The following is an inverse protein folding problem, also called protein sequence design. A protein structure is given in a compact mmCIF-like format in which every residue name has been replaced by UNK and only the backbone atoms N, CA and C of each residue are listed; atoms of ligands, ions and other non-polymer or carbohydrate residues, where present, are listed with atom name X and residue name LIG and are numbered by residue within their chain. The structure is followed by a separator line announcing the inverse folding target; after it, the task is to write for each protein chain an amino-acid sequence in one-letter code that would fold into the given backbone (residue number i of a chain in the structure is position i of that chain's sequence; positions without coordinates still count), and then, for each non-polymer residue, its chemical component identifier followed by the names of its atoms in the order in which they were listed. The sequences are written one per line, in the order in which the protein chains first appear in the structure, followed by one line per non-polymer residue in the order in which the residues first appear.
data_IF_252618153468
#
_entry.id   IF_252618153468
#
_cell.length_a   1.000
_cell.length_b   1.000
_cell.length_c   1.000
_cell.angle_alpha   90.00
_cell.angle_beta   90.00
_cell.angle_gamma   90.00
#
_symmetry.space_group_name_H-M   'P 1'
#
loop_
_entity.id
_entity.type
_entity.pdbx_description
1 polymer ?
#
# COMPACT_ATOMS: atom_id res chain seq x y z
N UNK A 1 -31.12 -17.40 20.03
CA UNK A 1 -29.55 -16.73 20.35
C UNK A 1 -29.08 -16.70 18.74
N UNK A 2 -28.20 -15.73 18.10
CA UNK A 2 -28.15 -15.11 17.15
C UNK A 2 -26.74 -15.69 16.97
N UNK A 3 -26.68 -15.90 15.21
CA UNK A 3 -25.47 -16.63 14.87
C UNK A 3 -24.56 -15.44 14.08
N UNK A 4 -23.11 -15.13 13.98
CA UNK A 4 -22.32 -14.58 13.54
C UNK A 4 -22.62 -14.74 11.85
N UNK A 5 -23.31 -13.47 11.09
CA UNK A 5 -22.82 -13.44 9.98
C UNK A 5 -21.70 -14.01 9.02
N UNK A 6 -20.79 -13.89 9.56
CA UNK A 6 -19.32 -14.00 8.70
C UNK A 6 -19.02 -15.54 8.96
N UNK A 7 -18.98 -16.21 10.29
CA UNK A 7 -18.57 -17.30 11.15
C UNK A 7 -19.65 -18.38 11.16
N UNK A 8 -20.62 -17.83 11.10
CA UNK A 8 -21.38 -18.89 12.19
C UNK A 8 -21.62 -19.03 12.83
N UNK A 9 -20.43 -18.85 13.96
CA UNK A 9 -20.53 -19.18 15.25
C UNK A 9 -21.84 -18.52 16.46
N UNK A 10 -22.41 -19.33 16.84
CA UNK A 10 -23.23 -18.54 17.77
C UNK A 10 -22.99 -17.68 18.95
N UNK A 11 -23.33 -16.29 19.04
CA UNK A 11 -23.29 -15.06 19.56
C UNK A 11 -23.44 -15.30 21.22
N UNK A 12 -22.55 -14.49 21.81
CA UNK A 12 -23.07 -14.55 23.39
C UNK A 12 -24.36 -13.39 23.41
N UNK A 13 -25.30 -13.66 24.38
CA UNK A 13 -26.03 -12.72 24.51
C UNK A 13 -25.70 -11.20 24.50
N UNK A 14 -25.87 -10.35 23.38
CA UNK A 14 -25.79 -9.12 23.40
C UNK A 14 -24.38 -8.97 22.62
N UNK A 15 -23.71 -9.77 22.31
CA UNK A 15 -22.46 -9.25 21.81
C UNK A 15 -22.50 -8.80 20.68
N UNK A 16 -21.54 -7.18 20.29
CA UNK A 16 -21.86 -6.65 19.89
C UNK A 16 -20.70 -7.03 18.51
N UNK A 17 -19.32 -7.72 18.76
CA UNK A 17 -18.47 -8.29 17.80
C UNK A 17 -18.31 -9.85 18.26
N UNK A 18 -18.03 -10.85 17.56
CA UNK A 18 -18.17 -12.25 17.47
C UNK A 18 -17.35 -12.50 18.30
N UNK A 19 -17.03 -13.05 19.39
CA UNK A 19 -16.13 -13.87 20.07
C UNK A 19 -14.70 -14.74 19.39
N UNK A 20 -15.23 -15.50 18.40
CA UNK A 20 -14.46 -16.28 17.44
C UNK A 20 -13.88 -15.47 16.63
N UNK A 21 -14.62 -14.88 15.52
CA UNK A 21 -13.67 -14.35 14.86
C UNK A 21 -13.51 -12.66 14.60
N UNK A 22 -13.95 -12.07 15.77
CA UNK A 22 -13.47 -10.55 16.44
C UNK A 22 -14.17 -9.34 15.24
N UNK A 23 -15.18 -10.25 14.30
CA UNK A 23 -15.77 -9.03 13.13
C UNK A 23 -17.45 -8.75 14.21
N UNK A 24 -17.75 -7.69 13.69
CA UNK A 24 -19.26 -7.41 13.99
C UNK A 24 -20.32 -8.68 13.79
N UNK A 25 -21.04 -8.06 15.23
CA UNK A 25 -22.41 -9.23 15.31
C UNK A 25 -23.36 -9.13 14.35
N UNK A 26 -23.32 -7.52 13.62
CA UNK A 26 -24.32 -7.24 13.08
C UNK A 26 -24.16 -7.37 11.71
N UNK A 27 -22.96 -7.63 11.18
CA UNK A 27 -22.19 -7.78 9.70
C UNK A 27 -21.45 -6.49 9.21
N UNK A 28 -21.07 -6.80 7.91
CA UNK A 28 -19.72 -6.00 7.77
C UNK A 28 -20.37 -4.56 7.26
N UNK A 29 -20.23 -3.35 7.56
CA UNK A 29 -20.45 -1.86 7.25
C UNK A 29 -21.61 -2.04 6.07
N UNK A 30 -21.74 -0.65 6.02
CA UNK A 30 -22.12 0.50 4.57
C UNK A 30 -20.79 1.01 3.91
N UNK A 31 -20.88 0.34 2.97
CA UNK A 31 -19.77 0.78 1.70
C UNK A 31 -20.60 2.12 1.15
N UNK A 32 -19.92 3.30 0.91
CA UNK A 32 -20.32 4.36 0.28
C UNK A 32 -19.72 4.38 -1.13
N UNK A 33 -20.93 4.37 -2.01
CA UNK A 33 -20.65 4.46 -3.50
C UNK A 33 -19.87 5.29 -4.03
N UNK A 34 -20.09 6.64 -3.64
CA UNK A 34 -18.60 7.65 -4.33
C UNK A 34 -17.67 7.69 -4.05
N UNK A 35 -17.23 7.09 -2.52
CA UNK A 35 -15.75 7.08 -2.54
C UNK A 35 -15.33 5.52 -1.69
N UNK A 36 -16.30 4.64 -1.47
CA UNK A 36 -15.69 3.48 -1.20
C UNK A 36 -15.32 3.31 -0.08
N UNK A 37 -15.46 4.01 1.18
CA UNK A 37 -15.78 4.42 2.08
C UNK A 37 -16.64 3.20 3.00
N UNK A 38 -16.03 2.15 4.03
CA UNK A 38 -16.63 0.93 4.78
C UNK A 38 -17.00 2.15 6.00
N UNK A 39 -18.66 2.41 5.74
CA UNK A 39 -19.19 2.79 7.21
C UNK A 39 -19.65 2.28 8.01
N UNK A 40 -20.25 2.23 9.54
CA UNK A 40 -20.53 1.98 10.28
C UNK A 40 -22.29 1.24 10.06
N UNK A 41 -22.97 -0.13 10.25
CA UNK A 41 -24.43 -0.30 9.93
C UNK A 41 -25.22 0.81 10.43
N UNK A 42 -26.25 1.21 9.57
CA UNK A 42 -27.25 2.58 9.52
C UNK A 42 -26.45 3.72 9.71
N UNK A 43 -25.19 4.08 9.13
CA UNK A 43 -24.61 5.18 8.61
C UNK A 43 -25.99 5.86 7.80
N UNK A 44 -25.84 7.33 8.14
CA UNK A 44 -27.07 7.91 7.27
C UNK A 44 -26.39 8.75 6.20
N UNK A 45 -24.62 8.62 6.29
CA UNK A 45 -23.97 9.86 5.64
C UNK A 45 -22.58 9.07 5.81
N UNK A 46 -22.14 8.96 4.56
CA UNK A 46 -20.40 8.23 4.53
C UNK A 46 -19.71 9.39 5.43
N UNK A 47 -18.70 8.53 6.60
CA UNK A 47 -17.47 9.09 7.09
C UNK A 47 -16.46 10.14 6.86
N UNK A 48 -16.48 9.42 5.36
CA UNK A 48 -15.10 10.20 4.58
C UNK A 48 -15.43 11.22 3.93
N UNK A 49 -16.64 10.74 2.98
CA UNK A 49 -16.91 12.11 1.53
C UNK A 49 -18.23 12.77 1.78
N UNK A 50 -18.98 12.59 2.87
CA UNK A 50 -20.36 13.24 3.46
C UNK A 50 -21.80 12.68 2.53
N UNK A 51 -21.39 11.89 1.59
CA UNK A 51 -22.58 11.58 0.83
C UNK A 51 -23.32 10.99 1.43
N UNK A 52 -24.61 11.37 1.50
CA UNK A 52 -25.82 10.22 1.49
C UNK A 52 -25.61 8.87 1.25
N UNK A 53 -25.74 7.64 2.58
CA UNK A 53 -26.04 6.82 2.21
C UNK A 53 -26.82 6.14 2.28
N UNK A 54 -27.46 5.23 1.38
CA UNK A 54 -28.67 4.75 1.14
C UNK A 54 -28.77 3.56 1.55
N UNK A 55 -29.42 3.48 2.84
CA UNK A 55 -29.95 2.60 4.19
C UNK A 55 -30.77 1.36 3.63
N UNK A 56 -31.24 1.67 2.43
CA UNK A 56 -31.98 0.40 2.21
C UNK A 56 -31.40 -0.80 0.95
N UNK A 57 -29.76 -0.08 0.90
CA UNK A 57 -29.02 -1.23 0.13
C UNK A 57 -28.82 -2.32 1.23
N UNK A 58 -29.59 -3.54 0.30
CA UNK A 58 -28.69 -4.60 0.92
C UNK A 58 -27.64 -5.36 -0.56
N UNK A 59 -26.57 -5.65 0.28
CA UNK A 59 -25.44 -5.79 -0.39
C UNK A 59 -25.56 -6.87 -1.91
N UNK A 60 -25.50 -6.46 -2.58
CA UNK A 60 -26.08 -7.54 -4.38
C UNK A 60 -24.58 -8.18 -3.63
N UNK A 61 -25.24 -9.37 -4.18
CA UNK A 61 -24.10 -10.56 -3.68
C UNK A 61 -23.16 -10.80 -4.05
N UNK A 62 -23.09 -10.31 -5.66
CA UNK A 62 -21.89 -10.37 -6.26
C UNK A 62 -21.45 -9.26 -6.78
N UNK A 63 -21.58 -8.36 -5.87
CA UNK A 63 -20.36 -7.43 -6.33
C UNK A 63 -19.68 -7.58 -5.41
N UNK A 64 -18.14 -7.29 -5.95
CA UNK A 64 -16.82 -7.42 -5.03
C UNK A 64 -17.24 -6.00 -3.68
N UNK A 65 -16.50 -5.76 -2.61
CA UNK A 65 -16.28 -4.94 -1.94
C UNK A 65 -15.74 -3.73 -1.89
N UNK A 66 -14.68 -3.57 -2.60
CA UNK A 66 -13.67 -2.50 -2.38
C UNK A 66 -13.45 -1.97 -3.73
N UNK A 67 -13.56 -2.63 -5.06
CA UNK A 67 -13.69 -2.10 -6.38
C UNK A 67 -15.06 -2.14 -7.27
N UNK A 68 -16.08 -2.80 -6.45
CA UNK A 68 -17.55 -2.37 -6.94
C UNK A 68 -17.60 -3.27 -8.74
N UNK A 69 -16.93 -4.80 -8.43
CA UNK A 69 -17.53 -5.39 -9.72
C UNK A 69 -18.20 -6.47 -9.43
N UNK A 70 -19.39 -6.11 -10.19
CA UNK A 70 -20.53 -6.77 -10.04
C UNK A 70 -20.46 -8.33 -11.27
N UNK A 71 -19.84 -9.20 -11.14
CA UNK A 71 -20.38 -10.59 -11.39
C UNK A 71 -21.49 -11.25 -12.12
N UNK A 72 -22.11 -10.14 -11.89
CA UNK A 72 -23.50 -10.67 -12.54
C UNK A 72 -23.52 -9.98 -13.85
N UNK A 73 -23.08 -9.17 -14.19
CA UNK A 73 -22.50 -8.69 -15.66
C UNK A 73 -20.84 -9.05 -15.93
N UNK A 74 -20.56 -10.26 -16.12
CA UNK A 74 -19.08 -10.40 -16.64
C UNK A 74 -19.18 -9.98 -18.16
N UNK A 75 -19.96 -9.32 -19.17
CA UNK A 75 -19.56 -8.71 -20.45
C UNK A 75 -19.10 -7.59 -20.18
N UNK A 76 -19.36 -6.67 -18.82
CA UNK A 76 -18.74 -5.43 -18.40
C UNK A 76 -17.93 -5.01 -17.60
N UNK A 77 -17.26 -6.36 -16.86
CA UNK A 77 -15.99 -6.48 -15.89
C UNK A 77 -14.85 -6.21 -16.63
N UNK A 78 -14.63 -6.31 -18.29
CA UNK A 78 -13.18 -5.18 -18.54
C UNK A 78 -13.90 -3.80 -17.96
N UNK A 79 -14.41 -3.19 -18.32
CA UNK A 79 -15.18 -1.85 -18.14
C UNK A 79 -15.06 -1.47 -16.76
N UNK A 80 -15.61 -2.57 -16.30
CA UNK A 80 -15.82 -2.18 -14.66
C UNK A 80 -14.31 -2.26 -13.74
N UNK A 81 -13.48 -2.94 -14.46
CA UNK A 81 -12.01 -3.00 -13.45
C UNK A 81 -10.99 -1.75 -14.43
N UNK A 82 -11.52 -1.19 -15.75
CA UNK A 82 -10.99 0.24 -16.05
C UNK A 82 -11.46 1.19 -15.06
N UNK A 83 -12.95 1.19 -14.77
CA UNK A 83 -13.56 1.98 -13.81
C UNK A 83 -12.92 1.93 -12.41
N UNK A 84 -12.17 0.81 -11.77
CA UNK A 84 -11.93 0.10 -10.27
C UNK A 84 -10.16 0.82 -10.65
N UNK A 85 -9.84 0.95 -12.01
CA UNK A 85 -7.92 1.49 -12.01
C UNK A 85 -8.45 3.08 -11.38
N UNK A 86 -10.02 3.65 -11.65
CA UNK A 86 -9.76 5.21 -10.62
C UNK A 86 -9.81 5.29 -9.74
N UNK A 87 -10.10 4.42 -8.71
CA UNK A 87 -10.46 3.82 -7.64
C UNK A 87 -9.41 3.69 -6.88
N UNK A 88 -8.67 2.86 -7.46
CA UNK A 88 -7.31 2.73 -7.08
C UNK A 88 -6.21 4.13 -7.05
N UNK A 89 -6.00 4.76 -7.88
CA UNK A 89 -6.01 6.44 -7.65
C UNK A 89 -6.25 6.91 -6.74
N UNK A 90 -7.41 7.28 -6.36
CA UNK A 90 -8.15 7.63 -5.37
C UNK A 90 -7.34 7.19 -3.77
N UNK A 91 -7.71 6.14 -4.01
CA UNK A 91 -7.24 4.97 -2.36
C UNK A 91 -5.43 5.52 -2.66
N UNK A 92 -4.48 5.20 -3.61
CA UNK A 92 -3.39 5.70 -3.62
C UNK A 92 -3.29 7.38 -3.35
N UNK A 93 -3.92 8.10 -3.60
CA UNK A 93 -3.90 9.08 -3.19
C UNK A 93 -4.15 9.65 -1.91
N UNK A 94 -5.33 9.00 -1.15
CA UNK A 94 -5.94 8.89 0.21
C UNK A 94 -4.60 8.25 0.88
N UNK A 95 -3.73 7.28 0.70
CA UNK A 95 -2.98 7.02 1.71
C UNK A 95 -1.43 8.37 1.63
N UNK A 96 -1.47 8.74 0.40
CA UNK A 96 -0.36 10.00 -0.03
C UNK A 96 -0.71 11.29 0.61
N UNK A 97 -2.22 11.46 1.73
CA UNK A 97 -2.75 12.42 2.11
C UNK A 97 -2.66 13.78 1.06
N UNK A 98 -2.93 13.24 -0.27
CA UNK A 98 -3.00 14.71 -1.74
C UNK A 98 -4.32 14.35 -2.28
N UNK A 99 -4.84 14.19 -1.62
CA UNK A 99 -6.69 14.06 -2.47
C UNK A 99 -7.16 15.31 -2.88
N UNK A 100 -6.43 16.37 -2.33
CA UNK A 100 -7.04 17.75 -2.76
C UNK A 100 -6.29 17.34 -4.72
N UNK A 101 -5.43 16.93 -4.44
CA UNK A 101 -4.98 16.75 -6.33
C UNK A 101 -5.61 15.50 -6.97
N UNK A 102 -6.38 14.76 -6.84
CA UNK A 102 -7.58 13.77 -6.78
C UNK A 102 -7.86 14.17 -8.43
N UNK A 103 -8.63 15.36 -8.78
CA UNK A 103 -8.73 15.93 -9.66
C UNK A 103 -7.93 15.87 -11.13
N UNK A 104 -6.73 16.45 -10.96
CA UNK A 104 -5.91 16.22 -11.97
C UNK A 104 -5.16 14.89 -12.13
N UNK A 105 -5.35 13.74 -11.13
CA UNK A 105 -4.93 12.89 -11.49
C UNK A 105 -6.00 12.59 -12.43
N UNK A 106 -7.23 12.06 -11.93
CA UNK A 106 -8.05 11.47 -12.81
C UNK A 106 -8.14 12.62 -14.51
N UNK A 107 -8.48 13.71 -14.52
CA UNK A 107 -7.95 14.08 -15.49
C UNK A 107 -6.83 13.54 -16.22
N UNK A 108 -5.72 13.74 -15.65
CA UNK A 108 -4.53 12.82 -16.36
C UNK A 108 -5.05 11.70 -16.80
N UNK A 109 -5.51 10.61 -15.94
CA UNK A 109 -5.89 9.23 -16.75
C UNK A 109 -7.34 9.69 -18.09
N UNK A 110 -8.03 10.79 -18.08
CA UNK A 110 -8.70 10.84 -18.91
C UNK A 110 -8.48 10.90 -20.10
N UNK A 111 -7.61 11.50 -20.12
CA UNK A 111 -6.57 12.42 -21.58
C UNK A 111 -5.30 11.77 -21.65
N UNK A 112 -5.00 11.32 -21.26
CA UNK A 112 -3.79 10.02 -21.18
C UNK A 112 -4.01 9.06 -22.55
N UNK A 113 -3.25 8.55 -23.40
CA UNK A 113 -3.61 7.50 -23.75
C UNK A 113 -2.88 6.16 -22.63
N UNK A 114 -2.49 6.27 -21.18
CA UNK A 114 -2.52 5.29 -20.59
C UNK A 114 -3.24 4.05 -20.70
N UNK A 115 -4.36 4.01 -20.51
CA UNK A 115 -5.80 3.04 -21.06
C UNK A 115 -5.16 1.93 -21.88
N UNK A 116 -5.23 2.78 -23.11
CA UNK A 116 -5.02 2.01 -24.54
C UNK A 116 -3.72 1.28 -24.43
N UNK A 117 -2.56 1.98 -24.02
CA UNK A 117 -1.37 1.54 -23.99
C UNK A 117 -1.35 0.48 -23.06
N UNK A 118 -1.37 0.62 -21.55
CA UNK A 118 -1.27 -0.23 -20.79
C UNK A 118 -2.59 -1.18 -19.77
N UNK A 119 -3.83 -0.65 -19.57
CA UNK A 119 -4.80 -0.83 -19.07
C UNK A 119 -5.68 -2.13 -19.90
N UNK A 120 -5.93 -1.53 -20.74
CA UNK A 120 -7.37 -2.31 -21.31
C UNK A 120 -6.97 -3.91 -21.69
N UNK A 121 -5.49 -4.04 -22.04
CA UNK A 121 -5.12 -5.66 -22.32
C UNK A 121 -4.93 -6.04 -20.97
N UNK A 122 -4.68 -5.65 -19.88
CA UNK A 122 -4.54 -5.94 -18.65
C UNK A 122 -5.79 -6.88 -17.99
N UNK A 123 -6.72 -5.50 -18.32
CA UNK A 123 -8.10 -5.56 -17.25
C UNK A 123 -8.84 -7.10 -18.58
N UNK A 124 -8.70 -7.52 -19.12
CA UNK A 124 -8.78 -8.02 -20.55
C UNK A 124 -8.72 -9.35 -19.60
N UNK A 125 -7.57 -9.84 -19.04
CA UNK A 125 -6.65 -10.52 -18.73
C UNK A 125 -7.36 -11.06 -17.34
N UNK A 126 -7.38 -10.11 -16.60
CA UNK A 126 -7.56 -9.80 -15.38
C UNK A 126 -9.48 -10.56 -15.30
N UNK A 127 -10.02 -10.37 -16.69
CA UNK A 127 -11.29 -10.73 -16.44
C UNK A 127 -11.61 -12.49 -16.24
N UNK A 128 -10.65 -12.60 -17.45
CA UNK A 128 -10.56 -14.27 -17.54
C UNK A 128 -10.42 -14.90 -16.34
N UNK A 129 -8.82 -14.06 -15.73
CA UNK A 129 -8.53 -14.74 -14.07
C UNK A 129 -9.84 -14.90 -13.28
N UNK A 130 -10.22 -13.55 -12.98
CA UNK A 130 -11.24 -13.38 -11.87
C UNK A 130 -12.92 -14.21 -12.36
N UNK A 131 -13.11 -14.36 -13.91
CA UNK A 131 -14.26 -14.80 -13.67
C UNK A 131 -14.11 -16.61 -13.15
N UNK A 132 -13.15 -17.58 -13.68
CA UNK A 132 -13.14 -18.62 -13.12
C UNK A 132 -12.78 -18.77 -11.82
N UNK A 133 -12.04 -17.49 -11.10
CA UNK A 133 -11.75 -17.87 -9.71
C UNK A 133 -13.58 -17.53 -9.41
N UNK A 134 -14.63 -16.36 -9.57
CA UNK A 134 -15.51 -16.39 -9.08
C UNK A 134 -16.25 -17.75 -8.88
N UNK A 135 -16.17 -18.63 -10.80
CA UNK A 135 -17.35 -19.92 -10.79
C UNK A 135 -17.07 -20.52 -9.93
N UNK A 136 -15.81 -20.75 -9.78
CA UNK A 136 -15.26 -21.52 -8.12
C UNK A 136 -15.29 -21.84 -7.11
N UNK A 137 -15.92 -20.52 -6.77
CA UNK A 137 -15.81 -20.04 -5.45
C UNK A 137 -16.55 -19.04 -4.78
N UNK A 138 -17.30 -18.76 -5.67
CA UNK A 138 -18.62 -17.45 -5.86
C UNK A 138 -17.72 -16.28 -4.80
N UNK A 139 -18.71 -15.97 -3.49
CA UNK A 139 -18.61 -14.76 -2.56
C UNK A 139 -17.20 -14.78 -1.89
N UNK A 140 -16.69 -16.42 -1.67
CA UNK A 140 -15.21 -16.84 -1.08
C UNK A 140 -14.56 -16.01 -1.93
N UNK A 141 -14.15 -15.84 -3.15
CA UNK A 141 -13.57 -15.26 -4.17
C UNK A 141 -12.97 -14.13 -3.82
N UNK A 142 -13.90 -13.43 -2.99
CA UNK A 142 -13.64 -11.64 -3.13
C UNK A 142 -12.04 -11.37 -2.43
N UNK A 143 -12.04 -12.01 -1.27
CA UNK A 143 -11.03 -11.52 -0.69
C UNK A 143 -9.62 -11.78 -1.63
N UNK A 144 -9.33 -13.23 -2.48
CA UNK A 144 -8.69 -13.27 -3.35
C UNK A 144 -7.94 -12.39 -4.91
N UNK A 145 -9.69 -12.04 -5.04
CA UNK A 145 -9.53 -11.52 -6.43
C UNK A 145 -9.07 -9.92 -6.14
N UNK A 146 -9.69 -9.46 -4.83
CA UNK A 146 -9.33 -7.51 -4.60
C UNK A 146 -7.94 -8.03 -4.57
N UNK A 147 -7.25 -9.02 -3.91
CA UNK A 147 -5.73 -8.91 -3.30
C UNK A 147 -5.08 -9.37 -4.89
N UNK A 148 -5.57 -9.58 -5.65
CA UNK A 148 -5.10 -10.08 -7.16
C UNK A 148 -5.01 -8.49 -7.78
N UNK A 149 -5.93 -7.93 -7.97
CA UNK A 149 -6.20 -6.01 -8.08
C UNK A 149 -5.63 -5.18 -7.88
N UNK A 150 -5.33 -5.69 -6.41
CA UNK A 150 -4.43 -4.35 -5.72
C UNK A 150 -2.43 -4.70 -6.36
N UNK A 151 -2.31 -6.36 -6.43
CA UNK A 151 -1.11 -6.14 -7.09
C UNK A 151 -1.01 -5.89 -8.43
N UNK A 152 -1.74 -6.34 -8.75
CA UNK A 152 -1.49 -5.43 -10.78
C UNK A 152 -1.87 -4.43 -10.87
N UNK A 153 -2.84 -3.55 -9.96
CA UNK A 153 -3.25 -2.03 -10.20
C UNK A 153 -1.93 -1.25 -9.35
N UNK A 154 -1.47 -1.83 -8.65
CA UNK A 154 -0.14 -1.41 -7.89
C UNK A 154 0.88 -1.10 -9.15
N UNK A 155 1.03 -2.05 -9.74
CA UNK A 155 1.88 -1.99 -10.80
C UNK A 155 2.11 -1.33 -11.91
N UNK A 156 0.30 -1.03 -12.36
CA UNK A 156 -0.10 -0.06 -13.45
C UNK A 156 0.05 1.22 -12.85
N UNK A 157 -0.58 1.56 -11.26
CA UNK A 157 -0.24 3.07 -10.56
C UNK A 157 1.33 3.99 -10.81
N UNK A 158 2.50 2.79 -10.40
CA UNK A 158 3.13 3.22 -10.62
C UNK A 158 3.79 3.45 -11.91
N UNK A 159 3.82 2.88 -12.99
CA UNK A 159 3.35 3.23 -14.72
C UNK A 159 3.05 4.91 -14.64
N UNK A 160 1.43 4.82 -14.39
CA UNK A 160 0.96 6.07 -14.42
C UNK A 160 1.50 6.32 -13.71
N UNK A 161 1.67 7.35 -12.57
CA UNK A 161 2.38 7.84 -11.43
C UNK A 161 4.16 8.35 -12.78
N UNK A 162 4.57 7.74 -13.01
CA UNK A 162 6.12 8.07 -13.56
C UNK A 162 6.23 8.11 -15.35
N UNK A 163 5.26 8.09 -15.88
CA UNK A 163 5.27 8.54 -16.78
C UNK A 163 4.02 9.59 -17.75
N UNK A 164 3.28 9.47 -16.67
CA UNK A 164 1.99 10.54 -16.80
C UNK A 164 2.22 11.46 -15.92
N UNK A 165 2.28 11.44 -14.64
CA UNK A 165 2.02 11.80 -13.82
C UNK A 165 3.30 12.59 -12.49
N UNK A 166 4.66 12.37 -13.21
CA UNK A 166 5.56 12.84 -12.44
C UNK A 166 5.61 13.98 -11.66
N UNK A 167 5.73 15.04 -12.84
CA UNK A 167 5.81 16.65 -11.70
C UNK A 167 4.37 16.85 -11.15
N UNK A 168 3.50 16.45 -11.13
CA UNK A 168 2.22 16.38 -10.46
C UNK A 168 2.70 15.50 -9.06
N UNK A 169 3.90 14.60 -8.53
CA UNK A 169 3.96 14.13 -7.34
C UNK A 169 4.47 14.60 -6.32
N UNK A 170 4.34 14.46 -5.12
CA UNK A 170 5.12 15.36 -3.78
C UNK A 170 6.66 15.41 -4.35
N UNK A 171 7.91 14.16 -4.98
CA UNK A 171 8.61 14.19 -5.36
C UNK A 171 8.77 13.41 -6.18
N UNK A 172 9.72 13.66 -7.38
CA UNK A 172 9.88 12.93 -8.54
C UNK A 172 10.54 11.78 -8.26
N UNK A 173 9.43 11.05 -9.27
CA UNK A 173 10.41 9.06 -8.76
C UNK A 173 11.13 8.71 -10.39
N UNK A 174 12.47 8.01 -10.28
CA UNK A 174 12.67 7.70 -11.35
C UNK A 174 12.40 6.64 -12.35
N UNK A 175 12.35 6.71 -13.55
CA UNK A 175 11.90 5.56 -14.52
C UNK A 175 12.30 4.55 -14.16
N UNK A 176 13.37 4.07 -13.84
CA UNK A 176 14.26 3.41 -13.17
C UNK A 176 13.41 1.97 -13.21
N UNK A 177 12.67 2.60 -11.37
CA UNK A 177 12.05 1.71 -11.19
C UNK A 177 11.05 0.69 -11.74
N UNK A 178 10.37 1.17 -12.59
CA UNK A 178 9.81 0.72 -13.30
C UNK A 178 10.12 -0.88 -14.02
N UNK A 179 11.20 -1.16 -13.94
CA UNK A 179 11.77 -2.18 -14.16
C UNK A 179 11.44 -3.40 -12.99
N UNK A 180 10.63 -2.63 -11.97
CA UNK A 180 10.11 -3.86 -10.91
C UNK A 180 8.65 -3.98 -10.84
N UNK A 181 7.78 -3.63 -11.86
CA UNK A 181 6.67 -4.05 -12.10
C UNK A 181 6.21 -5.44 -11.70
N UNK A 182 6.79 -6.49 -12.70
CA UNK A 182 6.80 -7.94 -12.36
C UNK A 182 7.70 -8.44 -11.49
N UNK A 183 8.19 -7.60 -10.28
CA UNK A 183 9.21 -8.17 -9.40
C UNK A 183 8.33 -9.04 -8.49
N UNK A 184 9.23 -10.53 -8.19
CA UNK A 184 9.12 -11.47 -7.26
C UNK A 184 10.30 -11.38 -6.40
N UNK A 185 9.56 -11.78 -5.03
CA UNK A 185 10.51 -11.81 -3.67
C UNK A 185 11.75 -13.12 -4.02
N UNK A 186 11.53 -13.36 -4.56
CA UNK A 186 12.40 -14.55 -4.92
C UNK A 186 13.43 -14.86 -5.88
N UNK A 187 13.28 -13.66 -6.75
CA UNK A 187 14.02 -13.58 -8.05
C UNK A 187 14.88 -12.15 -8.02
N UNK A 188 14.09 -10.83 -7.07
CA UNK A 188 13.82 -9.52 -7.10
C UNK A 188 15.37 -9.39 -6.41
N UNK A 189 16.43 -8.56 -6.98
CA UNK A 189 17.53 -8.11 -6.13
C UNK A 189 17.51 -6.96 -5.14
N UNK A 190 16.76 -7.34 -3.98
CA UNK A 190 16.42 -6.20 -3.23
C UNK A 190 17.09 -5.08 -3.15
N UNK A 191 18.29 -5.43 -2.72
CA UNK A 191 19.74 -4.00 -2.78
C UNK A 191 19.89 -3.25 -3.83
N UNK A 192 19.90 -3.97 -5.46
CA UNK A 192 19.83 -2.98 -6.31
C UNK A 192 18.02 -2.20 -6.05
N UNK A 193 17.29 -2.94 -5.98
CA UNK A 193 15.98 -2.38 -5.92
C UNK A 193 15.53 -1.36 -4.89
N UNK A 194 16.95 -1.00 -3.71
CA UNK A 194 16.53 -0.26 -2.25
C UNK A 194 17.26 1.13 -3.42
N UNK A 195 18.42 0.67 -3.57
CA UNK A 195 18.89 1.58 -4.35
C UNK A 195 18.22 2.58 -5.60
N UNK A 196 17.63 1.89 -6.81
CA UNK A 196 17.27 2.43 -7.99
C UNK A 196 15.92 3.21 -7.11
N UNK A 197 15.35 3.04 -5.65
CA UNK A 197 14.09 3.95 -5.70
C UNK A 197 14.52 4.90 -4.74
N UNK A 198 15.86 5.04 -4.03
CA UNK A 198 15.86 5.39 -2.62
C UNK A 198 17.01 7.00 -3.50
N UNK A 199 17.74 6.28 -4.82
CA UNK A 199 19.21 7.26 -5.27
C UNK A 199 19.92 7.83 -4.31
N UNK A 200 20.14 7.56 -3.11
CA UNK A 200 20.76 8.41 -1.74
C UNK A 200 21.74 8.95 -2.53
N UNK A 201 22.87 9.13 -3.37
CA UNK A 201 23.97 10.05 -3.76
C UNK A 201 23.31 11.18 -4.01
N UNK A 202 22.04 11.45 -4.51
CA UNK A 202 21.57 12.71 -5.16
C UNK A 202 20.97 12.96 -3.93
N UNK A 203 20.74 12.89 -2.45
CA UNK A 203 20.30 13.70 -1.60
C UNK A 203 21.35 14.07 -0.52
N UNK A 204 20.94 15.44 -0.44
CA UNK A 204 22.16 16.05 0.61
C UNK A 204 22.24 15.33 1.94
N UNK A 205 22.25 14.07 2.51
CA UNK A 205 22.50 13.14 3.39
C UNK A 205 23.30 12.65 3.39
N UNK A 206 23.92 12.32 4.85
CA UNK A 206 25.08 11.67 4.92
C UNK A 206 24.47 9.58 5.16
N UNK A 207 24.29 9.43 3.50
CA UNK A 207 24.08 7.92 3.54
C UNK A 207 24.80 7.30 2.56
N UNK A 208 25.09 5.74 2.64
CA UNK A 208 25.76 4.83 2.61
C UNK A 208 24.95 3.80 1.85
N UNK A 209 25.48 3.46 0.65
CA UNK A 209 24.65 2.62 -0.31
C UNK A 209 25.22 1.21 -0.08
N UNK A 210 26.05 0.67 0.34
CA UNK A 210 26.72 -0.80 0.58
C UNK A 210 27.23 -0.60 2.12
N UNK A 211 27.09 -2.06 2.76
CA UNK A 211 27.62 -2.10 3.56
C UNK A 211 29.61 -2.10 4.07
N UNK A 212 29.74 -1.94 3.06
CA UNK A 212 31.68 -1.97 2.98
C UNK A 212 32.11 -0.56 2.82
N UNK A 213 31.14 0.16 2.54
CA UNK A 213 31.40 1.66 2.92
C UNK A 213 31.12 2.57 3.85
N UNK A 214 30.30 1.48 5.13
CA UNK A 214 29.67 2.27 6.43
C UNK A 214 31.49 2.00 7.16
N UNK A 215 31.48 3.21 8.04
CA UNK A 215 32.37 3.38 8.94
C UNK A 215 32.52 2.64 9.72
N UNK A 216 33.56 1.77 10.35
CA UNK A 216 32.75 0.43 11.55
C UNK A 216 32.64 1.17 12.79
N UNK A 217 33.04 2.81 13.39
CA UNK A 217 32.18 3.47 14.25
C UNK A 217 30.91 3.54 14.08
N UNK A 218 30.73 4.01 13.17
CA UNK A 218 28.61 4.60 12.83
C UNK A 218 28.37 2.92 12.81
N UNK A 219 28.56 1.85 12.41
CA UNK A 219 28.05 0.55 12.37
C UNK A 219 27.93 0.37 13.65
N UNK A 220 29.11 0.34 14.55
CA UNK A 220 29.27 -0.35 16.08
C UNK A 220 28.37 0.87 16.96
N UNK A 221 28.31 1.90 16.73
CA UNK A 221 27.53 3.19 16.99
C UNK A 221 25.68 2.36 16.96
N UNK A 222 25.29 2.48 15.72
CA UNK A 222 23.79 2.38 15.60
C UNK A 222 23.73 0.64 16.02
N UNK A 223 24.82 -0.36 15.82
CA UNK A 223 24.26 -1.54 16.47
C UNK A 223 24.52 -1.22 17.88
N UNK A 224 25.02 -0.41 18.69
CA UNK A 224 24.24 -0.38 19.84
C UNK A 224 23.16 0.48 20.08
N UNK A 225 22.87 1.59 19.87
CA UNK A 225 21.45 2.02 19.70
C UNK A 225 20.02 1.44 18.83
N UNK A 226 20.20 1.06 18.16
CA UNK A 226 18.81 0.72 17.00
C UNK A 226 18.96 -0.11 16.32
N UNK A 227 20.40 -0.83 15.70
CA UNK A 227 20.34 -1.69 14.77
C UNK A 227 20.50 -3.68 15.57
N UNK A 228 19.43 -3.93 15.18
CA UNK A 228 19.60 -5.28 16.04
C UNK A 228 19.30 -6.48 15.06
N UNK A 229 20.18 -6.18 13.81
CA UNK A 229 20.10 -7.61 13.06
C UNK A 229 20.18 -8.87 13.52
N UNK A 230 19.47 -10.08 12.78
CA UNK A 230 19.36 -11.15 12.90
C UNK A 230 20.88 -11.64 12.16
N UNK A 231 21.26 -12.97 12.62
CA UNK A 231 22.47 -13.35 11.69
C UNK A 231 22.11 -13.68 10.71
N UNK A 232 24.02 -13.16 9.94
CA UNK A 232 23.83 -12.64 8.88
C UNK A 232 22.90 -11.68 7.79
N UNK A 233 22.60 -10.63 8.65
CA UNK A 233 21.86 -9.73 8.10
C UNK A 233 22.79 -8.45 7.93
N UNK A 234 22.70 -8.04 6.76
CA UNK A 234 23.75 -7.03 6.36
C UNK A 234 22.90 -6.00 6.03
N UNK A 235 23.49 -4.62 6.03
CA UNK A 235 23.28 -3.36 5.80
C UNK A 235 22.67 -3.02 4.09
N UNK A 236 21.82 -2.81 3.23
CA UNK A 236 21.88 -2.44 2.03
C UNK A 236 21.83 -0.99 2.04
N UNK A 237 21.16 -0.02 2.76
CA UNK A 237 21.15 1.04 3.26
C UNK A 237 21.82 1.70 4.45
N UNK A 238 22.01 2.62 4.43
CA UNK A 238 22.31 3.13 6.34
C UNK A 238 22.26 5.17 5.53
N UNK A 239 21.21 5.53 6.62
CA UNK A 239 21.38 7.23 6.64
C UNK A 239 21.44 7.38 7.99
N UNK A 240 22.22 8.20 8.05
CA UNK A 240 22.74 9.15 9.35
C UNK A 240 21.89 10.16 9.50
N UNK A 241 21.01 10.04 10.61
CA UNK A 241 20.17 11.02 10.99
C UNK A 241 20.89 11.74 12.21
N UNK A 242 21.81 11.31 12.83
CA UNK A 242 22.34 12.13 13.73
C UNK A 242 22.77 13.32 13.50
N UNK A 243 23.10 14.73 14.19
CA UNK A 243 23.46 15.87 14.42
C UNK A 243 24.87 16.19 14.35
N UNK A 244 25.75 15.33 14.94
CA UNK A 244 26.98 15.10 15.10
C UNK A 244 27.52 13.96 14.33
N UNK A 245 26.63 13.57 13.30
CA UNK A 245 26.92 12.47 12.42
C UNK A 245 28.03 11.15 12.97
N UNK A 246 27.88 10.81 14.41
CA UNK A 246 28.07 9.79 14.93
C UNK A 246 27.17 8.59 14.54
N UNK A 247 26.39 8.22 13.64
CA UNK A 247 25.51 7.24 13.45
C UNK A 247 24.34 6.36 14.40
N UNK A 248 24.53 6.85 15.63
CA UNK A 248 23.75 6.55 16.55
C UNK A 248 22.05 6.53 16.18
N UNK A 249 21.74 7.20 15.02
CA UNK A 249 20.09 7.71 15.05
C UNK A 249 20.08 7.54 13.18
N UNK A 250 19.04 7.81 12.52
CA UNK A 250 18.92 7.07 11.56
C UNK A 250 18.16 6.20 11.11
N UNK A 251 18.71 5.73 9.60
CA UNK A 251 17.07 4.52 9.05
C UNK A 251 18.47 3.67 8.45
N UNK A 252 18.02 2.56 8.98
CA UNK A 252 19.30 1.12 8.33
C UNK A 252 18.12 0.06 7.37
N UNK A 253 18.36 0.32 5.90
CA UNK A 253 17.73 -1.04 5.58
C UNK A 253 18.36 -2.32 5.10
N UNK A 254 17.82 -3.22 5.03
CA UNK A 254 18.77 -4.80 4.94
C UNK A 254 17.61 -5.34 3.68
N UNK A 255 17.89 -6.95 3.73
CA UNK A 255 16.78 -7.58 2.92
C UNK A 255 15.90 -8.03 3.52
N UNK A 256 15.47 -8.07 4.98
CA UNK A 256 14.30 -8.47 5.84
C UNK A 256 13.35 -6.84 6.01
N UNK A 257 14.65 -5.64 6.55
CA UNK A 257 13.62 -5.17 7.92
C UNK A 257 13.88 -3.70 7.09
N UNK A 258 13.57 -2.67 7.88
CA UNK A 258 13.57 -1.06 8.40
C UNK A 258 13.99 -1.22 9.87
N UNK A 259 15.02 -0.71 10.06
CA UNK A 259 15.72 -0.33 11.63
C UNK A 259 15.66 1.24 11.35
N UNK A 260 15.21 2.07 12.85
CA UNK A 260 14.57 3.09 12.70
C UNK A 260 14.86 3.43 13.92
N UNK A 261 15.89 4.67 14.35
CA UNK A 261 15.54 5.70 15.53
C UNK A 261 15.81 7.10 14.99
N UNK A 262 14.87 8.09 15.45
CA UNK A 262 15.05 9.47 16.05
C UNK A 262 14.99 10.09 17.33
N UNK A 263 15.42 11.12 17.39
CA UNK A 263 16.13 11.74 18.30
C UNK A 263 14.81 12.10 19.58
N UNK A 264 15.64 11.63 21.15
CA UNK A 264 14.46 11.35 21.86
C UNK A 264 13.35 10.13 21.73
N UNK A 265 13.01 9.10 20.60
CA UNK A 265 12.30 8.30 20.14
C UNK A 265 12.96 6.73 20.52
N UNK A 266 12.15 5.43 21.11
CA UNK A 266 12.79 4.49 21.31
C UNK A 266 12.95 4.03 19.48
N UNK A 267 13.83 3.11 19.23
CA UNK A 267 14.04 2.52 18.50
C UNK A 267 13.27 1.34 17.77
N UNK A 268 13.13 1.31 16.48
CA UNK A 268 11.72 0.16 15.82
C UNK A 268 12.94 -0.44 15.37
N UNK A 269 12.40 -1.44 14.35
CA UNK A 269 12.35 -2.96 13.76
C UNK A 269 11.08 -2.93 12.78
N UNK A 270 10.95 -2.83 11.72
CA UNK A 270 10.05 -3.35 10.90
C UNK A 270 10.36 -3.94 9.72
N UNK A 271 10.09 -5.17 9.68
CA UNK A 271 10.38 -6.28 8.66
C UNK A 271 9.32 -5.94 7.71
N UNK A 272 9.84 -6.04 6.65
CA UNK A 272 8.81 -5.91 5.39
C UNK A 272 7.54 -6.76 5.32
N UNK A 273 7.37 -7.91 5.47
CA UNK A 273 6.32 -8.36 5.42
C UNK A 273 5.20 -8.54 7.03
N UNK A 274 6.01 -7.75 7.95
CA UNK A 274 5.17 -7.36 8.60
C UNK A 274 4.20 -5.94 8.75
N UNK A 275 4.21 -5.37 7.57
CA UNK A 275 3.79 -4.28 6.95
C UNK A 275 2.19 -3.96 6.78
N UNK A 276 1.65 -3.44 7.96
CA UNK A 276 -0.47 -3.32 8.10
C UNK A 276 -0.71 -2.36 7.31
N UNK A 277 0.15 -0.84 7.33
CA UNK A 277 -0.31 0.06 7.68
C UNK A 277 0.44 1.20 7.11
N UNK A 278 0.58 1.44 5.97
CA UNK A 278 1.24 2.56 5.48
C UNK A 278 0.71 3.73 5.06
N UNK A 279 1.05 5.18 5.41
CA UNK A 279 0.91 6.22 4.68
C UNK A 279 2.34 7.43 4.89
N UNK A 280 1.91 7.95 3.56
CA UNK A 280 2.40 9.09 3.20
C UNK A 280 2.31 10.74 3.64
N UNK A 281 2.87 11.41 4.78
CA UNK A 281 2.35 12.73 4.95
C UNK A 281 3.50 13.59 4.64
N UNK A 282 3.47 14.53 3.83
CA UNK A 282 4.21 15.47 3.09
C UNK A 282 5.82 15.95 4.06
N UNK A 283 5.86 15.50 5.12
CA UNK A 283 7.16 15.67 5.87
C UNK A 283 7.85 14.03 6.13
N UNK A 284 6.52 12.68 6.17
CA UNK A 284 6.93 12.02 7.01
C UNK A 284 5.83 10.51 6.72
N UNK A 285 7.02 9.22 6.69
CA UNK A 285 6.13 7.99 6.41
C UNK A 285 5.61 7.56 7.84
N UNK A 286 4.35 6.98 8.30
CA UNK A 286 3.94 6.21 9.36
C UNK A 286 3.69 4.77 8.61
N UNK A 287 4.21 4.29 9.35
CA UNK A 287 4.20 2.46 9.28
C UNK A 287 4.06 1.51 10.65
N UNK A 288 2.76 1.01 10.35
CA UNK A 288 2.36 0.51 12.20
C UNK A 288 2.39 1.65 12.92
N UNK A 289 1.93 2.39 13.04
CA UNK A 289 2.00 3.70 14.05
C UNK A 289 3.53 4.02 14.26
N UNK A 290 4.25 3.64 13.46
CA UNK A 290 5.90 4.57 13.75
C UNK A 290 6.24 5.04 12.64
N UNK A 291 6.50 6.43 13.30
CA UNK A 291 6.85 7.72 12.42
C UNK A 291 8.24 7.09 11.77
N UNK A 292 8.48 7.62 10.62
CA UNK A 292 9.89 7.84 10.14
C UNK A 292 9.85 9.00 9.11
N UNK A 293 10.77 9.73 10.13
CA UNK A 293 11.12 11.33 9.29
C UNK A 293 12.50 11.68 9.03
N UNK A 294 12.95 11.81 7.89
CA UNK A 294 14.42 11.94 7.78
C UNK A 294 14.57 13.12 6.97
N UNK A 295 14.06 13.15 5.31
CA UNK A 295 13.91 14.44 4.34
C UNK A 295 12.57 14.11 3.63
N UNK A 296 11.90 15.22 2.97
CA UNK A 296 10.69 15.01 2.27
C UNK A 296 10.87 13.98 0.98
N UNK A 297 11.72 14.35 0.45
CA UNK A 297 12.16 13.27 -0.50
C UNK A 297 12.60 12.26 -0.96
N UNK A 298 13.19 12.07 0.74
CA UNK A 298 13.51 10.31 0.82
C UNK A 298 12.36 9.86 1.63
N UNK A 299 11.63 10.53 2.18
CA UNK A 299 10.04 10.23 3.10
C UNK A 299 9.28 9.35 1.59
N UNK A 300 9.28 10.24 1.00
CA UNK A 300 8.28 9.86 -0.08
C UNK A 300 9.10 8.40 -1.51
N UNK A 301 10.39 8.59 -1.10
CA UNK A 301 10.84 7.07 -2.04
C UNK A 301 10.99 6.16 -0.97
N UNK A 302 10.90 5.88 0.29
CA UNK A 302 10.40 4.93 1.31
C UNK A 302 9.61 4.73 1.51
N UNK A 303 8.48 5.58 1.25
CA UNK A 303 7.22 5.34 1.44
C UNK A 303 6.58 4.76 -0.21
N UNK A 304 6.81 5.01 -1.51
CA UNK A 304 6.80 4.23 -2.80
C UNK A 304 7.63 2.85 -2.65
N UNK A 305 8.59 2.47 -2.15
CA UNK A 305 9.60 1.69 -2.19
C UNK A 305 8.67 0.66 -1.55
N UNK A 306 7.96 1.39 0.24
CA UNK A 306 7.60 -0.31 0.55
C UNK A 306 6.07 -0.43 0.28
N UNK A 307 5.46 0.10 -0.31
CA UNK A 307 4.23 0.35 -1.09
C UNK A 307 4.74 -0.82 -2.17
N UNK A 308 5.72 -1.02 -3.23
CA UNK A 308 6.06 -1.93 -3.92
C UNK A 308 6.00 -3.30 -3.17
N UNK A 309 7.02 -2.86 -2.10
CA UNK A 309 7.42 -4.37 -1.32
C UNK A 309 6.27 -4.55 -0.73
N UNK A 310 5.37 -4.34 -0.65
CA UNK A 310 4.15 -5.06 -0.35
C UNK A 310 3.31 -5.65 -1.15
N UNK A 311 3.66 -5.35 -1.68
CA UNK A 311 2.63 -6.19 -3.20
C UNK A 311 3.33 -7.33 -3.74
N UNK A 312 5.13 -7.43 -3.21
CA UNK A 312 5.81 -8.42 -3.71
C UNK A 312 5.87 -9.55 -2.66
N UNK A 313 5.59 -9.42 -1.85
CA UNK A 313 5.31 -10.12 -0.48
C UNK A 313 4.03 -10.63 -0.04
N UNK A 314 2.87 -9.96 -0.74
CA UNK A 314 1.13 -10.81 -0.47
C UNK A 314 1.26 -11.78 -1.18
#
# INVERSE_FOLDING_TARGET
MKNCLSCNTTLLPNALFCHSCGKQSDGDGVVCFECNNINPKGARFCSRCGTAINIQYTPKPNISPVYGLDFNDIPTLPTQLSEAFKVSISLALDAENNLEKEALFLQTFAKSDFKQQYLEEVTVLMTQEFEAIFEERGISAFKSIETAIEKQFAALLERFFIDFCNPLLPHQLPKQILQYQEASILTTNLHRMLNDYLHLEDEALISYSNAIDIPLKKLKNARSTFFKPEAGETPYAFIDHTLLRSGKEGCIMTAKAIYWKAYFQKSARIEYSAIQKLAYYKDRVEINAIYLNISPSINYKIYRLLARLRTILL
#
